data_IF_308439662794
#
_entry.id   IF_308439662794
#
_cell.length_a   1.000
_cell.length_b   1.000
_cell.length_c   1.000
_cell.angle_alpha   90.00
_cell.angle_beta   90.00
_cell.angle_gamma   90.00
#
_symmetry.space_group_name_H-M   'P 1'
#
loop_
_entity.id
_entity.type
_entity.pdbx_description
1 polymer ?
#
# COMPACT_ATOMS: atom_id res chain seq x y z
N UNK A 1 6.15 19.29 24.48
CA UNK A 1 6.57 17.79 25.14
C UNK A 1 6.82 16.81 24.24
N UNK A 2 7.82 15.95 24.44
CA UNK A 2 7.80 15.23 23.76
C UNK A 2 7.03 14.22 23.42
N UNK A 3 7.00 13.77 21.86
CA UNK A 3 6.19 12.62 21.56
C UNK A 3 6.32 11.10 22.25
N UNK A 4 5.32 10.79 22.84
CA UNK A 4 5.44 9.82 23.30
C UNK A 4 4.71 8.66 22.13
N UNK A 5 5.76 7.89 21.38
CA UNK A 5 5.29 6.95 20.69
C UNK A 5 4.91 5.38 21.72
N UNK A 6 3.61 4.65 21.41
CA UNK A 6 3.45 3.43 21.57
C UNK A 6 3.46 2.50 20.77
N UNK A 7 4.10 1.30 21.45
CA UNK A 7 4.40 0.12 20.94
C UNK A 7 3.34 -0.38 19.91
N UNK A 8 3.26 -0.95 18.29
CA UNK A 8 1.88 -1.61 17.91
C UNK A 8 2.45 -2.65 18.08
N UNK A 9 1.07 -3.80 17.92
CA UNK A 9 1.22 -4.85 17.84
C UNK A 9 0.42 -5.46 17.04
N UNK A 10 0.31 -6.49 16.60
CA UNK A 10 -0.93 -6.93 15.26
C UNK A 10 -0.29 -8.61 15.66
N UNK A 11 -1.45 -9.51 14.72
CA UNK A 11 -1.24 -10.91 15.06
C UNK A 11 0.41 -11.32 14.44
N UNK A 12 0.65 -10.62 13.35
CA UNK A 12 1.92 -10.40 12.69
C UNK A 12 3.05 -10.13 12.70
N UNK A 13 3.28 -8.95 13.66
CA UNK A 13 3.98 -8.11 13.74
C UNK A 13 4.00 -7.45 15.06
N UNK A 14 5.11 -7.34 15.91
CA UNK A 14 4.73 -5.97 16.69
C UNK A 14 6.46 -4.86 16.15
N UNK A 15 5.58 -3.42 16.65
CA UNK A 15 6.88 -2.74 15.94
C UNK A 15 6.79 -1.52 16.96
N UNK A 16 8.26 -1.05 17.10
CA UNK A 16 8.14 0.12 18.01
C UNK A 16 9.15 1.21 17.28
N UNK A 17 9.15 2.47 17.78
CA UNK A 17 9.17 3.84 17.11
C UNK A 17 10.34 4.20 17.60
N UNK A 18 11.31 5.02 16.89
CA UNK A 18 12.08 6.18 17.40
C UNK A 18 11.80 7.81 16.50
N UNK A 19 12.15 8.85 17.18
CA UNK A 19 11.75 9.82 16.73
C UNK A 19 12.79 10.00 15.41
N UNK A 20 12.47 10.37 14.03
CA UNK A 20 12.89 11.62 13.31
C UNK A 20 14.04 11.92 13.51
N UNK A 21 15.20 12.15 12.91
CA UNK A 21 15.99 13.10 13.25
C UNK A 21 15.80 14.23 11.87
N UNK A 22 16.42 15.68 12.05
CA UNK A 22 16.36 16.84 11.17
C UNK A 22 16.75 15.78 9.81
N UNK A 23 17.96 15.49 10.08
CA UNK A 23 18.42 14.70 8.23
C UNK A 23 18.31 13.75 7.91
N UNK A 24 17.08 12.88 8.66
CA UNK A 24 15.86 11.72 7.78
C UNK A 24 14.97 12.81 7.59
N UNK A 25 14.54 13.58 8.32
CA UNK A 25 13.16 14.60 7.81
C UNK A 25 13.68 15.45 6.55
N UNK A 26 15.08 15.81 6.36
CA UNK A 26 15.62 16.68 4.95
C UNK A 26 15.22 15.36 4.16
N UNK A 27 16.13 14.77 4.31
CA UNK A 27 16.05 13.70 3.07
C UNK A 27 14.62 13.36 2.61
N UNK A 28 13.79 12.74 3.15
CA UNK A 28 12.47 12.91 3.20
C UNK A 28 11.52 14.24 2.17
N UNK A 29 11.66 14.70 2.81
CA UNK A 29 11.16 16.17 2.37
C UNK A 29 11.86 16.20 0.94
N UNK A 30 13.02 15.77 0.66
CA UNK A 30 14.05 16.06 -0.74
C UNK A 30 12.91 15.12 -2.01
N UNK A 31 12.21 13.70 -1.36
CA UNK A 31 11.72 12.99 -2.55
C UNK A 31 10.46 13.27 -2.88
N UNK A 32 10.06 13.19 -4.83
CA UNK A 32 9.34 13.45 -5.25
C UNK A 32 7.55 13.18 -4.49
N UNK A 33 7.31 14.75 -4.85
CA UNK A 33 5.53 14.36 -4.54
C UNK A 33 4.86 12.94 -4.76
N UNK A 34 4.72 12.85 -6.00
CA UNK A 34 4.10 11.56 -6.47
C UNK A 34 4.73 10.07 -5.97
N UNK A 35 5.84 9.98 -5.30
CA UNK A 35 6.27 9.01 -5.01
C UNK A 35 5.96 8.48 -3.64
N UNK A 36 4.94 8.46 -3.20
CA UNK A 36 4.12 8.10 -2.21
C UNK A 36 4.84 6.52 -1.53
N UNK A 37 4.81 5.48 -2.23
CA UNK A 37 4.78 4.48 -1.54
C UNK A 37 6.45 4.41 -1.25
N UNK A 38 7.63 4.55 -1.98
CA UNK A 38 9.12 5.21 -1.70
C UNK A 38 8.81 5.86 -0.71
N UNK A 39 8.33 7.06 -0.21
CA UNK A 39 8.33 7.60 1.07
C UNK A 39 7.73 7.03 2.18
N UNK A 40 6.85 6.60 2.23
CA UNK A 40 6.34 5.64 3.19
C UNK A 40 7.52 4.71 3.63
N UNK A 41 7.87 3.91 2.77
CA UNK A 41 8.97 2.99 2.73
C UNK A 41 10.14 3.44 3.40
N UNK A 42 10.94 4.78 2.59
CA UNK A 42 11.82 5.51 3.58
C UNK A 42 11.35 6.31 5.15
N UNK A 43 10.39 6.46 5.40
CA UNK A 43 10.17 6.81 6.31
C UNK A 43 9.92 5.26 7.39
N UNK A 44 9.69 4.57 7.25
CA UNK A 44 9.38 3.36 8.07
C UNK A 44 10.58 2.86 8.56
N UNK A 45 11.51 2.65 7.29
CA UNK A 45 12.80 2.26 7.50
C UNK A 45 13.29 2.94 8.38
N UNK A 46 13.23 4.63 8.81
CA UNK A 46 14.15 5.28 9.74
C UNK A 46 13.67 5.18 10.85
N UNK A 47 11.67 4.78 11.31
CA UNK A 47 11.47 5.17 12.37
C UNK A 47 11.19 3.70 13.02
N UNK A 48 11.06 3.01 12.54
CA UNK A 48 10.27 1.11 13.19
C UNK A 48 11.77 0.59 13.20
N UNK A 49 11.18 -0.79 14.13
CA UNK A 49 12.30 -1.84 14.70
C UNK A 49 10.87 -3.01 14.28
N UNK A 50 11.07 -4.05 13.79
CA UNK A 50 10.35 -4.86 13.53
C UNK A 50 10.16 -6.19 14.11
N UNK A 51 10.01 -7.11 15.01
CA UNK A 51 9.38 -8.53 15.22
C UNK A 51 8.51 -9.37 14.62
N UNK A 52 8.97 -10.03 13.65
CA UNK A 52 7.83 -10.96 12.92
C UNK A 52 7.74 -11.04 11.38
N UNK A 53 8.71 -9.58 10.81
CA UNK A 53 8.56 -9.74 9.28
C UNK A 53 10.38 -8.58 9.17
N UNK A 54 10.78 -9.09 8.14
CA UNK A 54 12.08 -8.81 8.21
C UNK A 54 12.68 -7.46 7.45
N UNK A 55 11.79 -6.71 6.68
CA UNK A 55 11.46 -5.70 6.36
C UNK A 55 9.93 -5.50 6.01
N UNK A 56 9.94 -3.61 5.83
CA UNK A 56 9.21 -3.11 5.90
C UNK A 56 8.37 -2.78 4.79
N UNK A 57 8.75 -3.30 3.80
CA UNK A 57 8.32 -3.40 2.37
C UNK A 57 7.60 -4.76 2.51
N UNK A 58 7.60 -6.13 3.34
CA UNK A 58 7.05 -7.79 3.43
C UNK A 58 5.62 -6.64 4.34
N UNK A 59 5.15 -5.35 4.82
CA UNK A 59 4.32 -5.24 5.25
C UNK A 59 2.93 -5.11 4.18
N UNK A 60 1.88 -5.33 4.57
CA UNK A 60 0.81 -4.76 3.99
C UNK A 60 0.79 -4.27 3.53
N UNK A 61 0.19 -3.13 2.66
CA UNK A 61 -0.49 -1.96 2.56
C UNK A 61 -1.03 -1.06 3.90
N UNK A 62 -2.32 -1.98 4.41
CA UNK A 62 -3.13 -1.39 5.47
C UNK A 62 -2.05 -1.51 6.34
N UNK A 63 -1.26 -2.22 6.97
CA UNK A 63 -0.38 -2.91 8.30
C UNK A 63 0.74 -1.46 7.71
N UNK A 64 1.27 -0.65 6.71
CA UNK A 64 2.16 0.22 6.35
C UNK A 64 1.51 1.51 6.87
N UNK A 65 0.41 1.87 6.25
CA UNK A 65 -0.48 2.93 7.12
C UNK A 65 -0.69 2.94 8.49
N UNK A 66 -1.22 1.87 8.97
CA UNK A 66 -1.33 1.89 10.34
C UNK A 66 -0.25 2.44 11.18
N UNK A 67 0.98 1.79 10.70
CA UNK A 67 2.31 2.45 11.43
C UNK A 67 2.45 3.74 11.27
N UNK A 68 2.39 4.19 10.00
CA UNK A 68 2.41 5.83 9.53
C UNK A 68 1.55 6.37 10.58
N UNK A 69 0.37 6.20 10.48
CA UNK A 69 -0.96 6.56 11.63
C UNK A 69 -0.53 6.47 12.98
N UNK A 70 0.12 5.51 13.43
CA UNK A 70 0.21 5.59 14.90
C UNK A 70 1.75 6.31 15.40
N UNK A 71 2.50 6.61 14.13
CA UNK A 71 3.44 7.92 14.40
C UNK A 71 3.20 9.27 14.37
N UNK A 72 2.22 9.24 13.54
CA UNK A 72 0.97 10.55 13.31
C UNK A 72 0.16 11.05 14.44
N UNK A 73 -0.69 10.20 15.12
CA UNK A 73 -0.93 9.88 15.99
C UNK A 73 -0.56 10.77 17.89
N UNK A 74 0.95 10.02 17.99
CA UNK A 74 2.03 10.11 18.74
C UNK A 74 2.18 11.70 18.58
N UNK A 75 2.41 12.48 17.26
CA UNK A 75 3.06 13.91 16.74
C UNK A 75 1.53 14.93 17.29
N UNK A 76 0.43 14.27 16.53
CA UNK A 76 -0.64 15.60 16.80
C UNK A 76 -0.99 15.27 18.10
N UNK A 77 -1.70 16.88 18.28
CA UNK A 77 -2.55 17.07 19.52
C UNK A 77 -3.63 16.29 19.82
N UNK A 78 -4.33 15.60 19.02
CA UNK A 78 -5.54 14.44 19.36
C UNK A 78 -4.75 13.35 18.89
N UNK A 79 -4.71 12.20 19.49
CA UNK A 79 -4.11 10.88 18.44
C UNK A 79 -5.21 10.14 17.37
N UNK A 80 -6.40 11.26 17.87
CA UNK A 80 -7.55 10.97 16.56
C UNK A 80 -7.74 12.39 15.44
N UNK A 81 -6.62 12.40 14.78
CA UNK A 81 -6.29 13.42 14.07
C UNK A 81 -7.39 13.51 13.27
N UNK A 82 -7.56 14.74 12.90
CA UNK A 82 -8.25 15.25 11.29
C UNK A 82 -7.84 15.23 10.03
N UNK A 83 -8.09 14.60 9.61
CA UNK A 83 -8.11 14.52 7.66
C UNK A 83 -8.57 15.32 6.88
N UNK A 84 -9.94 15.49 7.14
CA UNK A 84 -10.50 16.94 6.41
C UNK A 84 -11.73 17.17 7.57
N UNK A 85 -12.28 18.30 7.18
CA UNK A 85 -13.49 19.11 8.11
C UNK A 85 -13.99 18.20 8.56
N UNK A 86 -14.88 17.17 8.08
CA UNK A 86 -15.81 16.34 8.87
C UNK A 86 -14.86 15.01 9.37
N UNK A 87 -13.97 14.92 8.82
CA UNK A 87 -13.35 13.19 9.05
C UNK A 87 -11.87 12.86 9.51
N UNK A 88 -11.81 12.34 10.53
CA UNK A 88 -11.04 11.90 11.41
C UNK A 88 -10.18 10.49 11.24
N UNK A 89 -9.07 10.15 12.09
CA UNK A 89 -8.41 9.17 11.28
C UNK A 89 -9.48 7.72 12.17
N UNK A 90 -10.03 7.76 13.22
CA UNK A 90 -10.93 6.78 13.33
C UNK A 90 -12.52 6.52 12.59
N UNK A 91 -12.60 7.55 11.87
CA UNK A 91 -13.72 7.32 10.52
C UNK A 91 -13.11 5.91 8.98
N UNK A 92 -11.88 5.66 9.73
CA UNK A 92 -10.97 4.72 8.51
C UNK A 92 -10.26 3.64 9.63
N UNK A 93 -10.03 3.50 10.15
CA UNK A 93 -9.18 2.68 11.20
C UNK A 93 -10.28 1.66 11.19
N UNK A 94 -10.27 0.42 11.35
CA UNK A 94 -10.91 -0.97 11.28
C UNK A 94 -10.09 -1.89 12.32
N UNK A 95 -9.42 -1.47 13.43
CA UNK A 95 -8.74 -2.32 14.35
C UNK A 95 -9.68 -3.50 14.75
N UNK A 96 -10.44 -3.74 14.77
CA UNK A 96 -11.38 -5.28 14.98
C UNK A 96 -10.72 -6.44 13.90
N UNK A 97 -10.13 -6.06 12.72
CA UNK A 97 -10.27 -6.34 11.41
C UNK A 97 -8.53 -6.58 11.52
N UNK A 98 -7.66 -8.01 11.56
CA UNK A 98 -6.48 -8.42 11.55
C UNK A 98 -6.63 -9.56 10.16
N UNK A 99 -5.04 -9.44 9.76
CA UNK A 99 -4.89 -10.07 8.68
C UNK A 99 -5.04 -11.47 8.65
N UNK A 100 -5.70 -12.51 7.77
CA UNK A 100 -5.84 -13.64 7.77
C UNK A 100 -4.60 -14.22 7.79
N UNK A 101 -4.00 -15.30 8.63
CA UNK A 101 -2.88 -16.17 8.27
C UNK A 101 -2.53 -17.69 7.78
N UNK A 102 -2.02 -18.25 7.10
CA UNK A 102 -2.17 -19.58 7.05
C UNK A 102 -1.04 -20.07 7.96
N UNK A 103 -1.18 -20.40 9.11
CA UNK A 103 0.10 -20.93 10.52
C UNK A 103 0.62 -19.68 11.00
N UNK A 104 1.78 -19.65 11.55
CA UNK A 104 2.07 -18.74 12.55
C UNK A 104 2.12 -17.00 12.53
N UNK A 105 2.77 -16.89 10.89
CA UNK A 105 3.46 -15.67 10.66
C UNK A 105 3.09 -15.38 8.80
N UNK A 106 2.47 -16.58 8.20
CA UNK A 106 2.47 -16.20 6.73
C UNK A 106 0.79 -15.99 6.43
N UNK A 107 0.96 -14.71 5.36
CA UNK A 107 -0.57 -14.44 4.82
C UNK A 107 -1.29 -15.52 4.36
N UNK A 108 -2.25 -15.43 4.83
CA UNK A 108 -2.99 -16.48 4.10
C UNK A 108 -3.23 -15.69 2.47
N UNK A 109 -3.40 -17.11 1.54
CA UNK A 109 -3.43 -16.74 0.03
C UNK A 109 -5.36 -17.22 -0.42
N UNK A 110 -5.98 -16.63 -0.91
CA UNK A 110 -7.61 -16.71 -0.45
C UNK A 110 -7.83 -17.47 -2.39
N UNK A 111 -8.10 -18.46 -2.35
CA UNK A 111 -8.84 -19.29 -3.70
C UNK A 111 -9.84 -18.33 -4.22
N UNK A 112 -9.56 -17.94 -5.65
CA UNK A 112 -10.68 -17.52 -6.83
C UNK A 112 -11.12 -18.51 -7.73
N UNK A 113 -10.89 -19.74 -7.66
CA UNK A 113 -11.13 -20.99 -8.23
C UNK A 113 -10.90 -21.09 -9.73
N UNK A 114 -11.61 -21.78 -10.30
CA UNK A 114 -10.94 -21.69 -11.88
C UNK A 114 -11.63 -20.58 -12.79
N UNK A 115 -10.72 -20.04 -13.83
CA UNK A 115 -11.15 -18.69 -14.20
C UNK A 115 -10.01 -18.67 -16.18
N UNK A 116 -11.14 -19.34 -16.87
CA UNK A 116 -10.40 -19.74 -18.15
C UNK A 116 -10.19 -21.45 -17.74
N UNK A 117 -9.14 -21.65 -18.18
CA UNK A 117 -8.08 -22.93 -17.87
C UNK A 117 -7.43 -22.80 -16.80
N UNK A 118 -6.97 -22.03 -16.11
CA UNK A 118 -6.00 -21.79 -14.65
C UNK A 118 -6.95 -21.42 -13.48
N UNK A 119 -6.43 -22.15 -12.06
CA UNK A 119 -6.57 -22.03 -11.43
C UNK A 119 -5.97 -20.96 -11.09
N UNK A 120 -7.00 -19.73 -10.23
CA UNK A 120 -6.50 -18.66 -9.42
C UNK A 120 -6.27 -18.32 -8.13
N UNK A 121 -5.75 -17.38 -7.67
CA UNK A 121 -5.49 -17.07 -6.46
C UNK A 121 -4.94 -15.84 -5.82
N UNK A 122 -5.49 -14.98 -4.77
CA UNK A 122 -5.19 -13.59 -4.27
C UNK A 122 -4.42 -13.50 -3.01
N UNK A 123 -3.25 -12.74 -3.13
CA UNK A 123 -2.86 -12.43 -2.35
C UNK A 123 -2.83 -11.26 -1.61
N UNK A 124 -2.26 -10.51 -0.56
CA UNK A 124 -2.43 -9.62 0.19
C UNK A 124 -1.56 -8.29 -0.56
N UNK A 125 -1.66 -6.92 -0.50
CA UNK A 125 -0.64 -6.15 -1.15
C UNK A 125 -0.11 -5.29 -0.46
N UNK A 126 1.53 -5.58 -0.56
CA UNK A 126 2.31 -5.80 0.02
C UNK A 126 3.06 -4.39 -0.22
N UNK A 127 3.81 -3.28 0.64
CA UNK A 127 4.30 -2.21 0.31
C UNK A 127 5.30 -2.04 -0.57
N UNK A 128 5.97 -3.20 -0.84
CA UNK A 128 6.86 -3.04 -1.97
C UNK A 128 6.23 -3.83 -3.18
N UNK A 129 4.98 -4.04 -3.29
CA UNK A 129 4.33 -4.38 -4.79
C UNK A 129 3.53 -3.29 -5.00
N UNK A 130 3.10 -2.35 -3.87
CA UNK A 130 2.39 -0.87 -4.29
C UNK A 130 3.96 -0.10 -4.45
N UNK A 131 4.92 0.01 -3.99
CA UNK A 131 5.94 0.68 -4.89
C UNK A 131 6.59 0.86 -5.97
N UNK A 132 6.69 -1.19 -6.57
CA UNK A 132 6.76 -1.10 -7.54
C UNK A 132 5.46 -0.85 -8.79
N UNK A 133 4.52 -0.89 -8.63
CA UNK A 133 3.73 -0.51 -9.06
C UNK A 133 3.87 1.44 -9.24
N UNK A 134 4.14 2.37 -8.52
CA UNK A 134 4.39 3.36 -8.69
C UNK A 134 5.67 3.22 -9.05
N UNK A 135 6.95 2.60 -9.26
CA UNK A 135 7.73 2.50 -10.18
C UNK A 135 7.85 2.43 -11.47
N UNK A 136 6.75 1.67 -12.25
CA UNK A 136 6.40 1.07 -13.64
C UNK A 136 5.92 1.91 -14.12
N UNK A 137 5.20 3.18 -13.38
CA UNK A 137 4.30 4.00 -14.08
C UNK A 137 4.75 4.73 -15.10
N UNK A 138 3.63 4.57 -16.23
CA UNK A 138 4.03 5.21 -17.59
C UNK A 138 4.76 3.97 -18.62
N UNK A 139 5.00 3.27 -18.10
CA UNK A 139 5.82 1.89 -18.90
C UNK A 139 4.83 0.93 -19.63
N UNK A 140 3.48 0.89 -19.30
CA UNK A 140 2.50 0.27 -19.58
C UNK A 140 1.72 0.65 -20.71
N UNK A 141 1.51 0.45 -22.25
CA UNK A 141 1.31 1.11 -23.11
C UNK A 141 0.17 0.18 -23.91
N UNK A 142 -0.87 0.68 -24.36
CA UNK A 142 -2.01 0.06 -25.17
C UNK A 142 -1.39 0.19 -26.64
N UNK A 143 -2.14 -1.26 -27.06
CA UNK A 143 -2.12 -0.65 -29.12
C UNK A 143 -1.69 0.57 -29.28
N UNK A 144 -1.06 0.62 -30.63
CA UNK A 144 -0.67 1.82 -30.90
C UNK A 144 0.18 3.22 -30.07
N UNK A 145 0.76 2.70 -28.88
CA UNK A 145 1.21 3.47 -28.32
C UNK A 145 0.29 4.52 -27.40
N UNK A 146 -1.17 4.28 -27.19
CA UNK A 146 -1.70 4.94 -26.20
C UNK A 146 -1.38 4.81 -25.01
N UNK A 147 -1.73 6.05 -24.37
CA UNK A 147 -1.54 5.72 -22.41
C UNK A 147 -2.58 4.67 -21.51
N UNK A 148 -2.49 3.44 -20.99
CA UNK A 148 -3.68 3.66 -20.18
C UNK A 148 -3.82 5.09 -19.38
N UNK A 149 -5.72 4.78 -18.62
CA UNK A 149 -5.97 6.07 -18.05
C UNK A 149 -5.41 5.48 -16.34
N UNK A 150 -4.81 6.39 -15.39
CA UNK A 150 -4.42 6.52 -14.18
C UNK A 150 -4.87 5.62 -13.59
N UNK A 151 -6.26 5.22 -13.54
CA UNK A 151 -7.41 4.35 -12.65
C UNK A 151 -7.00 2.68 -13.14
N UNK A 152 -7.21 2.86 -14.85
CA UNK A 152 -6.46 1.63 -15.17
C UNK A 152 -5.26 1.14 -14.95
N UNK A 153 -4.34 1.99 -14.81
CA UNK A 153 -3.32 1.62 -14.58
C UNK A 153 -2.87 0.79 -12.93
N UNK A 154 -3.23 1.36 -12.12
CA UNK A 154 -3.28 1.34 -10.64
C UNK A 154 -4.52 -0.37 -10.39
N UNK A 155 -5.22 -0.58 -11.15
CA UNK A 155 -6.09 -1.33 -11.21
C UNK A 155 -5.42 -2.35 -11.87
N UNK A 156 -4.68 -2.30 -13.20
CA UNK A 156 -3.97 -3.59 -13.60
C UNK A 156 -3.13 -3.96 -12.99
N UNK A 157 -2.28 -2.95 -12.41
CA UNK A 157 -0.54 -3.24 -11.26
C UNK A 157 -1.23 -3.93 -10.14
N UNK A 158 -2.35 -3.40 -9.50
CA UNK A 158 -2.95 -4.61 -8.37
C UNK A 158 -3.26 -5.72 -8.22
N UNK A 159 -4.15 -5.99 -9.72
CA UNK A 159 -4.22 -7.39 -10.31
C UNK A 159 -3.05 -7.91 -10.53
N UNK A 160 -2.19 -7.73 -11.43
CA UNK A 160 -1.21 -7.86 -11.48
C UNK A 160 -0.08 -8.50 -10.40
N UNK A 161 -0.03 -8.33 -9.63
CA UNK A 161 0.61 -8.12 -8.20
C UNK A 161 0.40 -8.86 -7.53
N UNK A 162 -1.35 -8.69 -7.66
CA UNK A 162 -2.21 -9.97 -6.04
C UNK A 162 -2.33 -11.02 -6.53
N UNK A 163 -3.01 -10.93 -8.00
CA UNK A 163 -3.62 -12.03 -8.64
C UNK A 163 -2.11 -13.44 -8.56
N UNK A 164 -2.44 -15.05 -8.59
CA UNK A 164 -2.05 -16.02 -8.71
C UNK A 164 -1.91 -16.88 -9.60
N UNK A 165 -1.32 -17.75 -10.26
CA UNK A 165 -2.21 -19.00 -10.53
C UNK A 165 -1.58 -20.19 -9.76
N UNK A 166 -2.08 -20.97 -8.98
CA UNK A 166 -1.90 -21.79 -8.16
C UNK A 166 -0.55 -22.41 -9.14
N UNK A 167 0.30 -22.88 -7.64
CA UNK A 167 1.65 -23.68 -8.23
C UNK A 167 2.80 -22.66 -9.18
N UNK A 168 2.15 -21.50 -9.55
CA UNK A 168 3.30 -20.33 -10.10
C UNK A 168 3.56 -19.11 -9.40
N UNK A 169 4.47 -19.30 -8.63
CA UNK A 169 5.12 -18.33 -7.59
C UNK A 169 4.97 -16.83 -8.51
N UNK A 170 4.67 -15.83 -7.88
CA UNK A 170 4.87 -14.12 -7.94
C UNK A 170 6.40 -14.11 -7.19
N UNK A 171 7.32 -13.55 -8.06
CA UNK A 171 8.49 -12.76 -7.44
C UNK A 171 8.24 -12.22 -5.93
N UNK A 172 9.12 -12.28 -4.95
CA UNK A 172 8.98 -11.68 -4.17
C UNK A 172 9.73 -10.03 -4.17
N UNK A 173 8.86 -9.23 -4.42
CA UNK A 173 9.52 -7.65 -4.33
C UNK A 173 10.73 -7.06 -3.34
N UNK A 174 11.16 -7.71 -2.62
CA UNK A 174 12.00 -7.58 -1.33
C UNK A 174 13.38 -8.55 -1.71
N UNK A 175 13.27 -9.39 -2.82
CA UNK A 175 14.78 -10.30 -2.99
C UNK A 175 15.37 -9.73 -4.22
N UNK A 176 14.63 -9.05 -4.95
CA UNK A 176 15.34 -8.83 -6.07
C UNK A 176 14.25 -7.82 -6.92
N UNK A 177 14.13 -6.61 -6.32
CA UNK A 177 13.40 -5.17 -6.94
C UNK A 177 13.21 -5.49 -8.66
N UNK A 178 14.62 -5.20 -9.45
CA UNK A 178 14.74 -5.58 -10.80
C UNK A 178 14.16 -6.41 -11.70
N UNK A 179 14.12 -8.12 -10.82
CA UNK A 179 13.13 -8.77 -11.35
C UNK A 179 11.76 -9.24 -11.07
N UNK A 180 12.01 -8.44 -10.17
CA UNK A 180 10.49 -8.37 -9.84
C UNK A 180 9.40 -7.55 -10.66
N UNK A 181 10.23 -6.11 -10.93
CA UNK A 181 9.42 -5.15 -11.52
C UNK A 181 8.94 -5.97 -12.87
N UNK A 182 10.71 -6.13 -13.40
CA UNK A 182 10.65 -6.98 -15.16
C UNK A 182 9.18 -7.82 -15.19
N UNK A 183 8.60 -8.68 -13.91
CA UNK A 183 7.91 -9.55 -13.89
C UNK A 183 5.98 -8.96 -13.51
N UNK A 184 6.20 -8.01 -12.79
CA UNK A 184 4.79 -7.46 -12.67
C UNK A 184 4.65 -6.65 -13.93
N UNK A 185 5.46 -6.06 -14.34
CA UNK A 185 5.50 -5.34 -15.69
C UNK A 185 5.18 -6.25 -16.85
N UNK A 186 5.86 -7.60 -17.08
CA UNK A 186 5.06 -8.51 -18.14
C UNK A 186 3.63 -9.08 -17.80
N UNK A 187 3.61 -9.30 -16.53
CA UNK A 187 2.14 -9.88 -16.02
C UNK A 187 1.10 -8.66 -16.48
N UNK A 188 1.15 -7.41 -15.99
CA UNK A 188 0.35 -6.17 -16.21
C UNK A 188 0.13 -6.08 -17.91
N UNK A 189 1.16 -6.26 -19.12
CA UNK A 189 0.87 -6.58 -20.23
C UNK A 189 0.23 -7.81 -20.65
N UNK A 190 0.41 -9.09 -19.96
CA UNK A 190 -0.13 -10.28 -20.28
C UNK A 190 -1.89 -9.95 -19.55
N UNK A 191 -2.52 -9.17 -18.77
CA UNK A 191 -3.39 -9.07 -18.50
C UNK A 191 -4.63 -7.92 -19.65
N UNK A 192 -3.20 -7.15 -20.33
CA UNK A 192 -3.96 -6.47 -21.15
C UNK A 192 -4.06 -7.38 -22.62
N UNK A 193 -4.05 -8.14 -22.75
CA UNK A 193 -4.00 -9.08 -23.79
C UNK A 193 -4.68 -10.11 -24.02
N UNK A 194 -5.45 -10.45 -22.49
CA UNK A 194 -6.79 -11.31 -22.11
C UNK A 194 -7.95 -11.35 -23.29
N UNK A 195 -8.32 -12.37 -23.62
CA UNK A 195 -10.08 -12.20 -23.94
C UNK A 195 -10.95 -11.27 -23.07
N UNK A 196 -11.41 -10.61 -23.62
CA UNK A 196 -12.44 -9.54 -22.75
C UNK A 196 -13.29 -10.55 -22.13
N UNK A 197 -13.93 -11.63 -21.97
CA UNK A 197 -15.04 -11.97 -21.28
C UNK A 197 -13.81 -13.09 -20.11
N UNK A 198 -12.75 -13.22 -20.80
CA UNK A 198 -11.57 -13.55 -19.24
C UNK A 198 -11.01 -12.48 -18.33
N UNK A 199 -10.87 -11.76 -19.16
CA UNK A 199 -11.01 -10.03 -18.10
C UNK A 199 -11.90 -10.23 -17.34
N UNK A 200 -12.96 -9.42 -18.07
CA UNK A 200 -14.28 -9.32 -17.20
C UNK A 200 -14.23 -10.18 -15.92
N UNK A 201 -14.08 -11.68 -16.05
CA UNK A 201 -14.03 -12.81 -15.18
C UNK A 201 -13.08 -12.36 -14.03
N UNK A 202 -11.86 -12.56 -14.91
CA UNK A 202 -10.68 -12.34 -13.69
C UNK A 202 -10.86 -10.81 -12.60
N UNK A 203 -11.46 -9.86 -13.07
CA UNK A 203 -11.93 -8.68 -12.74
C UNK A 203 -12.91 -8.80 -11.79
N UNK A 204 -13.76 -9.24 -12.00
CA UNK A 204 -14.86 -9.51 -10.97
C UNK A 204 -14.31 -10.48 -9.80
N UNK A 205 -13.81 -11.27 -9.83
CA UNK A 205 -12.77 -12.41 -8.85
C UNK A 205 -11.89 -11.55 -8.30
N UNK A 206 -11.20 -10.73 -8.73
CA UNK A 206 -10.58 -9.76 -8.63
C UNK A 206 -10.74 -9.07 -6.78
N UNK A 207 -12.03 -8.07 -7.48
CA UNK A 207 -13.05 -7.35 -6.61
C UNK A 207 -13.26 -8.11 -5.29
N UNK A 208 -13.63 -9.04 -6.20
CA UNK A 208 -14.48 -9.90 -4.87
C UNK A 208 -13.46 -10.77 -3.85
N UNK A 209 -12.30 -10.83 -4.26
CA UNK A 209 -11.27 -11.29 -3.61
C UNK A 209 -10.54 -10.02 -2.92
N UNK A 210 -10.75 -9.09 -3.30
CA UNK A 210 -10.18 -7.85 -2.58
C UNK A 210 -10.64 -7.40 -0.90
N UNK A 211 -12.20 -7.35 -1.36
CA UNK A 211 -12.88 -7.47 -0.14
C UNK A 211 -12.63 -8.66 0.94
N UNK A 212 -12.04 -10.15 0.92
CA UNK A 212 -11.53 -11.01 1.87
C UNK A 212 -9.98 -10.30 2.03
N UNK A 213 -9.64 -9.62 1.74
CA UNK A 213 -7.82 -8.77 2.25
C UNK A 213 -8.26 -7.42 3.21
N UNK A 214 -9.63 -7.02 2.88
CA UNK A 214 -9.47 -5.86 4.45
C UNK A 214 -9.24 -6.37 5.73
N UNK A 215 -7.93 -5.71 5.77
CA UNK A 215 -7.69 -6.04 7.28
C UNK A 215 -7.25 -4.43 7.59
N UNK A 216 -7.62 -3.82 9.18
CA UNK A 216 -6.92 -2.48 10.05
C UNK A 216 -7.71 -1.32 8.68
N UNK A 217 -7.60 -1.44 7.70
CA UNK A 217 -8.29 0.00 6.49
C UNK A 217 -8.82 -0.81 5.73
N UNK A 218 -10.08 -0.65 5.20
CA UNK A 218 -10.84 -1.06 3.49
C UNK A 218 -9.84 -0.24 2.85
N UNK A 219 -9.16 -0.76 1.19
CA UNK A 219 -8.81 0.05 0.27
C UNK A 219 -9.46 0.35 -0.83
N UNK A 220 -9.40 1.04 -1.66
CA UNK A 220 -9.78 1.32 -2.68
C UNK A 220 -8.52 1.97 -3.85
N UNK A 221 -8.97 2.34 -4.78
CA UNK A 221 -7.95 3.02 -5.75
C UNK A 221 -8.48 4.09 -6.75
N UNK A 222 -8.09 5.05 -6.85
CA UNK A 222 -9.01 6.18 -7.57
C UNK A 222 -7.49 6.63 -8.87
N UNK A 223 -7.67 7.80 -9.48
CA UNK A 223 -6.62 8.36 -10.03
C UNK A 223 -5.35 8.72 -9.55
N UNK A 224 -5.20 8.39 -8.79
CA UNK A 224 -3.51 9.08 -7.96
C UNK A 224 -3.32 7.66 -7.45
N UNK A 225 -3.89 6.28 -7.88
CA UNK A 225 -3.46 5.15 -6.72
C UNK A 225 -4.54 4.47 -6.06
N UNK A 226 -3.68 4.20 -4.94
CA UNK A 226 -4.40 3.26 -3.81
C UNK A 226 -4.65 4.24 -2.81
N UNK A 227 -5.49 4.16 -2.12
CA UNK A 227 -6.45 5.02 -0.91
C UNK A 227 -6.79 4.01 0.04
N UNK A 228 -7.12 4.92 0.97
CA UNK A 228 -8.21 4.00 2.09
C UNK A 228 -9.73 4.58 1.99
N UNK A 229 -10.66 3.66 1.58
CA UNK A 229 -12.04 3.78 2.52
C UNK A 229 -12.47 4.38 3.41
N UNK A 230 -13.46 4.59 3.73
CA UNK A 230 -14.26 5.24 5.10
C UNK A 230 -14.66 3.88 5.77
N UNK A 231 -14.49 3.50 6.64
CA UNK A 231 -14.82 2.10 7.18
C UNK A 231 -16.54 1.90 7.15
N UNK A 232 -17.44 2.88 7.38
CA UNK A 232 -18.84 2.90 7.18
C UNK A 232 -19.19 2.52 5.33
N UNK A 233 -19.77 1.82 5.26
CA UNK A 233 -20.35 1.77 4.00
C UNK A 233 -21.60 2.85 3.66
N UNK A 234 -21.58 3.97 2.42
CA UNK A 234 -21.89 4.58 2.31
C UNK A 234 -21.83 6.27 3.14
N UNK A 235 -20.48 6.29 3.40
CA UNK A 235 -20.17 7.27 3.94
C UNK A 235 -20.19 8.70 2.74
N UNK A 236 -20.14 9.67 3.14
CA UNK A 236 -20.00 10.95 2.77
C UNK A 236 -18.57 11.42 3.02
N UNK A 237 -17.68 10.81 3.35
CA UNK A 237 -16.50 11.30 3.91
C UNK A 237 -16.01 10.84 2.46
N UNK A 238 -14.68 11.47 1.90
CA UNK A 238 -13.79 11.35 0.85
C UNK A 238 -13.12 10.17 1.40
N UNK A 239 -12.43 9.35 0.20
CA UNK A 239 -11.03 8.54 0.83
C UNK A 239 -9.98 8.70 1.07
N UNK A 240 -9.17 8.48 1.97
CA UNK A 240 -7.89 9.10 2.41
C UNK A 240 -6.67 8.72 2.04
N UNK A 241 -5.80 9.44 2.17
CA UNK A 241 -4.30 9.53 2.29
C UNK A 241 -3.15 9.67 2.88
N UNK A 242 -3.22 8.78 3.77
CA UNK A 242 -1.94 9.52 4.69
C UNK A 242 -0.08 9.35 3.94
N UNK A 243 0.28 10.66 4.10
CA UNK A 243 1.59 10.65 3.93
C UNK A 243 2.60 11.17 4.80
N UNK A 244 3.93 11.07 4.52
CA UNK A 244 5.04 10.95 5.20
C UNK A 244 5.10 12.77 4.91
N UNK A 245 4.79 13.60 4.14
CA UNK A 245 4.86 15.16 4.30
C UNK A 245 4.01 15.53 5.64
N UNK A 246 3.22 14.93 6.00
CA UNK A 246 2.31 15.00 6.95
C UNK A 246 2.96 15.41 8.74
N UNK A 247 4.18 14.62 8.50
CA UNK A 247 4.87 14.23 9.52
C UNK A 247 5.93 15.39 9.50
N UNK A 248 6.25 16.08 8.80
CA UNK A 248 7.71 16.58 9.01
C UNK A 248 7.15 18.09 9.01
N UNK A 249 7.83 18.91 9.78
CA UNK A 249 6.82 20.31 10.36
C UNK A 249 6.87 20.81 9.21
N UNK A 250 6.82 22.27 9.17
CA UNK A 250 6.82 23.41 8.16
C UNK A 250 7.81 23.96 8.45
N UNK A 251 8.89 24.05 9.58
CA UNK A 251 10.12 24.52 9.68
C UNK A 251 11.09 23.89 9.05
N UNK A 252 10.81 22.44 8.99
CA UNK A 252 11.89 21.76 8.22
C UNK A 252 11.81 21.43 6.50
N UNK A 253 10.48 21.21 6.17
CA UNK A 253 9.89 21.97 4.83
C UNK A 253 10.71 23.26 4.34
N UNK A 254 10.72 24.26 4.84
CA UNK A 254 11.28 25.54 4.53
C UNK A 254 13.03 25.43 4.45
N UNK A 255 13.25 24.57 5.19
CA UNK A 255 14.95 24.43 5.24
C UNK A 255 14.94 23.93 3.98
N UNK A 256 14.33 22.79 3.84
CA UNK A 256 14.73 21.92 2.47
C UNK A 256 14.26 22.41 0.93
N UNK A 257 13.67 23.33 1.63
CA UNK A 257 13.16 24.64 -0.05
C UNK A 257 14.48 25.51 -0.54
N UNK A 258 14.79 25.73 0.86
CA UNK A 258 15.90 26.98 0.77
C UNK A 258 17.29 26.53 -0.10
N UNK A 259 17.41 25.33 0.46
CA UNK A 259 18.41 24.02 -0.26
C UNK A 259 18.29 24.11 -1.74
N UNK A 260 17.16 23.70 -2.54
CA UNK A 260 17.01 23.38 -3.97
C UNK A 260 17.23 24.80 -4.71
#
# INVERSE_FOLDING_TARGET
>A
MLPQFQEVRTRRLKASYSELTVGQSLALSSLPPESTWRSIREFLSYVVTLDGVNSVQELTVPEQNLLLCQYLSALSPHPDFELSQNGHYSDYLNAAFDVELDGERQLKVFDLGIIGDDHWQISYLTGGMAEAIERLQGEVKLPNNHVVTELQYWELGCMAAMLSIVDQPILNPYQNEGAYDEQLLHRMNVFLNYPQSIFRQLRTAFYSGWVQLDHLFSLGLNNKGIVVMPREVGSTLPPARFRVSAIIPASIKGLAASTA
#
